data_IF_934571081848
#
_entry.id   IF_934571081848
#
_cell.length_a   1.000
_cell.length_b   1.000
_cell.length_c   1.000
_cell.angle_alpha   90.00
_cell.angle_beta   90.00
_cell.angle_gamma   90.00
#
_symmetry.space_group_name_H-M   'P 1'
#
loop_
_entity.id
_entity.type
_entity.pdbx_description
1 polymer ?
#
# COMPACT_ATOMS: atom_id res chain seq x y z
N UNK A 1 7.60 -15.60 17.38
CA UNK A 1 6.15 -15.97 16.38
C UNK A 1 5.17 -14.40 15.88
N UNK A 2 5.03 -13.41 17.07
CA UNK A 2 3.95 -12.29 17.19
C UNK A 2 4.04 -11.76 15.50
N UNK A 3 5.16 -11.17 15.34
CA UNK A 3 5.51 -10.29 14.39
C UNK A 3 5.23 -10.16 13.45
N UNK A 4 5.37 -11.57 12.77
CA UNK A 4 5.62 -12.41 11.36
C UNK A 4 3.91 -12.07 10.67
N UNK A 5 2.96 -12.84 12.12
CA UNK A 5 1.18 -12.76 12.07
C UNK A 5 0.94 -10.77 11.68
N UNK A 6 1.37 -10.10 12.81
CA UNK A 6 1.09 -8.76 12.41
C UNK A 6 1.70 -7.83 11.31
N UNK A 7 2.69 -8.01 10.85
CA UNK A 7 2.78 -7.91 9.27
C UNK A 7 2.00 -8.43 8.29
N UNK A 8 1.68 -9.86 8.26
CA UNK A 8 0.48 -10.06 7.28
C UNK A 8 -0.84 -9.32 7.49
N UNK A 9 -1.28 -9.00 8.38
CA UNK A 9 -2.68 -8.54 9.00
C UNK A 9 -2.62 -7.37 8.40
N UNK A 10 -1.25 -6.20 8.95
CA UNK A 10 -1.44 -4.90 8.37
C UNK A 10 -1.09 -4.99 6.98
N UNK A 11 -0.43 -5.64 6.72
CA UNK A 11 -0.36 -5.61 4.64
C UNK A 11 -1.42 -5.42 4.35
N UNK A 12 -2.59 -6.71 5.14
CA UNK A 12 -3.62 -7.17 4.11
C UNK A 12 -4.51 -5.71 4.57
N UNK A 13 -4.60 -5.34 5.75
CA UNK A 13 -5.13 -3.78 6.06
C UNK A 13 -4.93 -2.68 5.26
N UNK A 14 -3.95 -1.98 5.01
CA UNK A 14 -3.61 -1.24 4.21
C UNK A 14 -3.87 -1.45 2.74
N UNK A 15 -3.82 -2.94 2.05
CA UNK A 15 -3.97 -2.96 0.45
C UNK A 15 -5.68 -3.19 0.92
N UNK A 16 -6.20 -3.71 1.86
CA UNK A 16 -7.54 -3.21 2.14
C UNK A 16 -8.23 -1.93 1.54
N UNK A 17 -7.53 -1.05 1.96
CA UNK A 17 -7.69 0.27 2.72
C UNK A 17 -7.64 1.02 1.06
N UNK A 18 -6.48 1.35 0.57
CA UNK A 18 -6.07 1.38 -0.86
C UNK A 18 -6.97 1.30 -1.70
N UNK A 19 -7.58 -0.04 -1.68
CA UNK A 19 -8.11 -0.59 -2.77
C UNK A 19 -9.19 0.24 -3.09
N UNK A 20 -10.08 0.01 -1.45
CA UNK A 20 -11.28 0.90 -0.97
C UNK A 20 -11.22 2.40 -1.33
N UNK A 21 -10.38 2.80 -1.05
CA UNK A 21 -10.34 4.40 -1.76
C UNK A 21 -10.23 4.33 -3.21
N UNK A 22 -9.55 3.52 -3.83
CA UNK A 22 -9.29 3.43 -5.38
C UNK A 22 -10.88 2.69 -5.89
N UNK A 23 -11.55 2.71 -5.52
CA UNK A 23 -13.00 2.45 -5.54
C UNK A 23 -13.77 3.44 -5.83
N UNK A 24 -13.41 4.66 -5.24
CA UNK A 24 -14.49 5.67 -5.40
C UNK A 24 -14.00 6.16 -6.94
N UNK A 25 -15.25 6.97 -7.43
CA UNK A 25 -15.02 7.32 -8.60
C UNK A 25 -14.77 8.96 -8.60
N UNK A 26 -13.34 8.26 -9.23
CA UNK A 26 -12.38 9.95 -9.88
C UNK A 26 -11.57 9.77 -10.73
N UNK A 27 -10.54 10.29 -10.75
CA UNK A 27 -8.89 9.62 -11.31
C UNK A 27 -8.86 8.72 -10.12
N UNK A 28 -8.23 7.71 -10.66
CA UNK A 28 -7.54 7.30 -9.79
C UNK A 28 -6.30 7.73 -8.48
N UNK A 29 -6.45 6.93 -7.26
CA UNK A 29 -5.65 7.80 -6.17
C UNK A 29 -4.22 7.73 -6.86
N UNK A 30 -3.33 8.93 -7.00
CA UNK A 30 -1.70 8.49 -7.40
C UNK A 30 -0.88 8.98 -6.52
N UNK A 31 -0.39 8.40 -5.60
CA UNK A 31 0.56 8.82 -4.95
C UNK A 31 2.24 8.74 -5.98
N UNK A 32 3.18 9.87 -5.26
CA UNK A 32 4.29 10.25 -5.96
C UNK A 32 4.78 9.00 -6.05
N UNK A 33 5.43 8.77 -7.54
CA UNK A 33 5.56 7.52 -7.68
C UNK A 33 5.14 6.12 -8.09
N UNK A 34 3.77 6.54 -8.22
CA UNK A 34 2.74 5.82 -8.94
C UNK A 34 3.41 5.77 -10.54
N UNK A 35 3.12 4.52 -11.18
CA UNK A 35 2.86 4.97 -12.85
C UNK A 35 1.36 4.95 -12.80
N UNK A 36 0.94 5.81 -13.95
CA UNK A 36 -0.09 5.51 -14.57
C UNK A 36 -0.39 6.55 -15.94
N UNK A 37 -0.79 5.43 -17.04
CA UNK A 37 -0.84 5.55 -17.98
C UNK A 37 -2.60 5.33 -18.52
N UNK A 38 -2.74 6.65 -19.15
CA UNK A 38 -4.32 6.99 -19.99
C UNK A 38 -4.01 7.01 -21.12
N UNK A 39 -3.72 6.03 -22.33
CA UNK A 39 -4.07 5.81 -23.50
C UNK A 39 -4.65 5.18 -24.33
N UNK A 40 -5.37 5.09 -24.03
CA UNK A 40 -6.94 3.97 -24.50
C UNK A 40 -7.07 2.86 -23.53
N UNK A 41 -6.19 2.17 -23.09
CA UNK A 41 -6.88 1.67 -21.89
C UNK A 41 -6.01 2.53 -20.00
N UNK A 42 -6.74 1.83 -19.42
CA UNK A 42 -6.28 3.08 -18.00
C UNK A 42 -5.19 1.50 -17.34
N UNK A 43 -4.18 2.54 -17.42
CA UNK A 43 -2.89 0.83 -16.72
C UNK A 43 -2.73 1.87 -15.04
N UNK A 44 -2.52 1.50 -14.39
CA UNK A 44 -1.87 1.62 -13.00
C UNK A 44 -1.31 1.04 -12.20
N UNK A 45 0.45 1.53 -12.21
CA UNK A 45 0.98 0.31 -11.55
C UNK A 45 1.11 0.67 -9.74
N UNK A 46 0.89 0.63 -8.77
CA UNK A 46 1.10 1.42 -8.08
C UNK A 46 2.74 1.08 -7.20
N UNK A 47 3.75 1.62 -7.54
CA UNK A 47 4.47 1.99 -7.07
C UNK A 47 5.78 2.39 -6.02
N UNK A 48 5.06 4.09 -6.31
CA UNK A 48 5.15 4.65 -4.85
C UNK A 48 4.33 4.01 -3.91
N UNK A 49 3.07 3.67 -4.30
CA UNK A 49 1.93 3.26 -3.52
C UNK A 49 2.91 2.15 -2.40
N UNK A 50 3.19 1.27 -3.45
CA UNK A 50 3.90 -0.21 -2.78
C UNK A 50 5.11 -0.03 -1.56
N UNK A 51 5.70 0.84 -2.09
CA UNK A 51 7.40 1.46 -1.63
C UNK A 51 6.67 1.46 -0.04
N UNK A 52 5.85 2.85 0.21
CA UNK A 52 5.07 3.43 1.41
C UNK A 52 4.65 2.50 2.24
N UNK A 53 3.78 1.65 1.41
CA UNK A 53 2.94 0.47 2.47
C UNK A 53 3.89 -0.41 3.24
N UNK A 54 5.62 -0.74 2.33
CA UNK A 54 6.27 -1.22 3.24
C UNK A 54 7.41 -0.47 3.81
N UNK A 55 7.58 0.52 4.13
CA UNK A 55 8.47 1.19 4.89
C UNK A 55 7.69 1.30 6.24
N UNK A 56 6.24 1.71 5.82
CA UNK A 56 5.21 1.61 7.18
C UNK A 56 5.33 -0.04 7.66
N UNK A 57 4.89 -0.75 7.18
CA UNK A 57 5.00 -2.22 7.75
C UNK A 57 6.29 -2.31 7.95
N UNK A 58 6.85 -1.53 7.48
CA UNK A 58 9.24 -2.23 8.73
C UNK A 58 8.92 -1.13 9.56
N UNK A 59 8.36 -0.19 9.67
CA UNK A 59 8.58 0.97 10.97
C UNK A 59 7.77 -0.30 12.22
N UNK A 60 6.43 -0.30 11.72
CA UNK A 60 5.91 -0.52 12.83
C UNK A 60 6.13 -1.78 13.33
N UNK A 61 6.70 -2.64 12.55
CA UNK A 61 7.61 -4.18 12.63
C UNK A 61 8.49 -4.05 13.58
N UNK A 62 9.10 -3.02 12.96
CA UNK A 62 10.31 -2.38 14.21
C UNK A 62 10.41 -2.00 15.55
N UNK A 63 9.17 -1.25 15.60
CA UNK A 63 8.59 -0.43 16.78
C UNK A 63 8.26 -1.54 17.97
N UNK A 64 7.55 -2.62 17.68
CA UNK A 64 6.82 -3.44 17.87
C UNK A 64 7.77 -4.77 18.13
N UNK A 65 8.70 -4.91 18.29
CA UNK A 65 9.90 -5.54 18.11
C UNK A 65 10.62 -5.07 19.58
N UNK A 66 10.48 -5.47 20.69
CA UNK A 66 12.00 -5.02 21.70
C UNK A 66 12.88 -5.42 21.42
N UNK A 67 14.05 -4.72 21.67
CA UNK A 67 15.31 -5.24 21.58
C UNK A 67 15.83 -5.61 22.70
#
# INVERSE_FOLDING_TARGET
>A
MKGLQVFFFLYVVVVALLYALGRRTGPPFLLPGDIYISKGSRIYIPLGASLIVTVLLFLVLYALIPR
#
